data_IF_276355746534
#
_entry.id   IF_276355746534
#
_cell.length_a   1.000
_cell.length_b   1.000
_cell.length_c   1.000
_cell.angle_alpha   90.00
_cell.angle_beta   90.00
_cell.angle_gamma   90.00
#
_symmetry.space_group_name_H-M   'P 1'
#
loop_
_entity.id
_entity.type
_entity.pdbx_description
1 polymer ?
#
# COMPACT_ATOMS: atom_id res chain seq x y z
N UNK A 1 4.57 7.94 -0.65
CA UNK A 1 5.40 7.31 -0.77
C UNK A 1 4.84 6.07 -1.42
N UNK A 2 5.40 5.22 -1.97
CA UNK A 2 5.39 3.71 -2.38
C UNK A 2 5.67 3.13 -1.66
N UNK A 3 6.99 2.88 -1.70
CA UNK A 3 7.29 1.63 -0.89
C UNK A 3 6.64 1.46 0.66
N UNK A 4 6.30 2.55 1.00
CA UNK A 4 5.80 2.53 2.52
C UNK A 4 4.36 2.24 2.74
N UNK A 5 3.44 2.55 1.54
CA UNK A 5 2.28 2.50 1.19
C UNK A 5 2.01 0.76 0.69
N UNK A 6 2.86 0.31 -0.19
CA UNK A 6 2.73 -0.74 -0.19
C UNK A 6 2.86 -2.07 1.10
N UNK A 7 4.13 -1.38 1.97
CA UNK A 7 4.74 -2.40 2.81
C UNK A 7 2.94 -2.69 4.13
N UNK A 8 2.68 -1.17 4.24
CA UNK A 8 1.56 -1.22 4.76
C UNK A 8 0.30 -1.23 4.75
N UNK A 9 0.02 -1.84 3.11
CA UNK A 9 -1.16 -2.36 2.78
C UNK A 9 -0.98 -3.76 3.27
N UNK A 10 0.35 -4.34 2.35
CA UNK A 10 0.75 -6.01 3.06
C UNK A 10 0.06 -6.37 3.98
N UNK A 11 1.28 -5.53 5.40
CA UNK A 11 0.97 -6.23 6.44
C UNK A 11 -0.28 -5.80 7.23
N UNK A 12 -1.12 -4.68 6.53
CA UNK A 12 -2.06 -4.36 7.33
C UNK A 12 -3.65 -5.80 7.18
N UNK A 13 -3.43 -6.24 5.67
CA UNK A 13 -4.31 -7.25 5.71
C UNK A 13 -3.31 -8.57 6.22
N UNK A 14 -2.42 -8.67 7.21
CA UNK A 14 -1.77 -10.05 7.49
C UNK A 14 -1.03 -10.72 6.12
N UNK A 15 -0.80 -10.75 5.16
CA UNK A 15 -0.65 -11.18 4.33
C UNK A 15 1.37 -11.17 3.89
N UNK A 16 1.95 -12.32 3.52
CA UNK A 16 3.49 -12.50 3.24
C UNK A 16 3.99 -11.20 1.73
N UNK A 17 4.73 -11.42 2.43
CA UNK A 17 5.81 -11.10 1.10
C UNK A 17 5.70 -12.19 0.07
N UNK A 18 5.77 -13.44 0.26
CA UNK A 18 5.31 -14.55 -0.67
C UNK A 18 4.20 -14.56 -1.16
N UNK A 19 2.91 -14.15 -0.21
CA UNK A 19 1.63 -14.29 -0.94
C UNK A 19 1.41 -13.38 -1.55
N UNK A 20 1.76 -11.85 -1.47
CA UNK A 20 2.08 -10.62 -2.50
C UNK A 20 2.73 -11.43 -3.83
N UNK A 21 3.72 -11.44 -3.37
CA UNK A 21 4.32 -12.46 -4.82
C UNK A 21 3.81 -12.93 -5.79
N UNK A 22 3.29 -14.04 -4.97
CA UNK A 22 2.48 -14.89 -5.88
C UNK A 22 1.31 -14.18 -6.61
N UNK A 23 0.38 -13.48 -5.64
CA UNK A 23 -0.76 -12.82 -6.62
C UNK A 23 -0.49 -11.44 -7.87
N UNK A 24 1.29 -11.24 -7.64
CA UNK A 24 1.07 -9.98 -8.41
C UNK A 24 2.52 -10.56 -9.46
N UNK A 25 2.84 -11.89 -9.24
CA UNK A 25 3.42 -12.60 -10.43
C UNK A 25 5.01 -12.16 -10.22
N UNK A 26 5.84 -11.82 -9.25
CA UNK A 26 6.93 -11.54 -9.46
C UNK A 26 7.29 -12.54 -7.92
N UNK A 27 8.86 -12.44 -7.67
CA UNK A 27 9.54 -13.58 -6.78
C UNK A 27 9.11 -12.55 -5.27
N UNK A 28 9.02 -12.98 -4.09
CA UNK A 28 9.58 -12.51 -2.65
C UNK A 28 10.54 -11.82 -2.69
N UNK A 29 11.55 -12.06 -2.89
CA UNK A 29 12.52 -11.14 -3.57
C UNK A 29 12.33 -9.83 -4.04
N UNK A 30 11.85 -9.53 -4.98
CA UNK A 30 11.24 -8.55 -5.54
C UNK A 30 10.11 -7.75 -4.68
N UNK A 31 9.32 -8.23 -3.90
CA UNK A 31 8.62 -7.45 -2.85
C UNK A 31 9.47 -7.21 -1.95
N UNK A 32 10.23 -7.84 -1.33
CA UNK A 32 11.06 -7.12 -0.48
C UNK A 32 11.86 -5.27 -0.89
N UNK A 33 12.46 -5.70 -2.49
CA UNK A 33 13.45 -4.99 -3.15
C UNK A 33 12.28 -3.77 -3.11
N UNK A 34 10.96 -3.99 -3.53
CA UNK A 34 9.65 -2.89 -3.75
C UNK A 34 9.42 -2.08 -2.58
N UNK A 35 9.61 -2.92 -1.36
CA UNK A 35 9.52 -2.36 0.14
C UNK A 35 10.51 -1.16 0.66
N UNK A 36 12.03 -1.74 0.50
CA UNK A 36 12.36 -0.84 0.84
C UNK A 36 13.07 0.13 -0.22
N UNK A 37 12.64 0.19 -1.36
CA UNK A 37 13.18 1.13 -2.10
C UNK A 37 13.92 1.09 -2.82
N UNK A 38 14.44 -0.03 -2.71
CA UNK A 38 15.95 -0.84 -3.51
C UNK A 38 15.68 -0.89 -5.31
N UNK A 39 14.42 -1.61 -5.35
CA UNK A 39 13.84 -1.42 -7.05
C UNK A 39 12.43 -0.71 -6.76
N UNK A 40 12.12 -0.57 -7.91
CA UNK A 40 10.89 -0.17 -7.88
C UNK A 40 10.16 -1.32 -9.13
N UNK A 41 8.52 -1.24 -9.00
CA UNK A 41 8.14 -2.03 -10.21
C UNK A 41 7.90 -1.53 -11.55
N UNK A 42 7.81 -2.11 -12.40
CA UNK A 42 7.03 -1.34 -13.50
C UNK A 42 5.36 -1.05 -13.66
N UNK A 43 5.01 -0.35 -14.69
CA UNK A 43 3.35 -0.10 -14.79
C UNK A 43 2.43 -0.72 -14.61
N UNK A 44 3.11 -2.11 -15.09
CA UNK A 44 2.21 -3.13 -15.21
C UNK A 44 1.84 -3.96 -13.73
N UNK A 45 3.21 -4.39 -13.12
CA UNK A 45 3.41 -4.53 -11.52
C UNK A 45 2.54 -3.58 -10.94
N UNK A 46 2.43 -2.48 -11.34
CA UNK A 46 1.87 -1.46 -9.86
C UNK A 46 0.88 -1.64 -10.30
N UNK A 47 -0.08 -1.75 -11.26
CA UNK A 47 -1.60 -1.73 -11.91
C UNK A 47 -2.23 -2.94 -11.17
N UNK A 48 -1.02 -4.50 -11.02
CA UNK A 48 -1.68 -5.48 -10.28
C UNK A 48 -1.34 -5.08 -8.99
N UNK A 49 -0.63 -4.12 -8.33
CA UNK A 49 -0.77 -3.95 -6.60
C UNK A 49 -2.28 -3.33 -6.60
N UNK A 50 -2.29 -2.01 -7.45
CA UNK A 50 -3.20 -1.45 -6.81
C UNK A 50 -4.41 -2.19 -7.35
N UNK A 51 -4.62 -2.68 -8.28
CA UNK A 51 -5.83 -3.88 -8.19
C UNK A 51 -6.10 -4.95 -6.91
N UNK A 52 -4.93 -5.65 -6.47
CA UNK A 52 -5.07 -6.71 -5.37
C UNK A 52 -5.54 -5.70 -4.44
N UNK A 53 -4.63 -4.66 -3.92
CA UNK A 53 -5.29 -4.14 -2.75
C UNK A 53 -6.62 -3.06 -2.91
N UNK A 54 -7.10 -3.07 -3.82
CA UNK A 54 -8.09 -1.98 -4.93
C UNK A 54 -7.93 -0.65 -4.23
N UNK A 55 -7.01 -0.39 -4.63
CA UNK A 55 -6.52 1.50 -4.40
C UNK A 55 -6.24 2.08 -5.95
N UNK A 56 -6.44 3.14 -5.78
CA UNK A 56 -5.85 3.64 -7.15
C UNK A 56 -4.36 3.96 -7.22
N UNK A 57 -3.44 4.19 -8.38
CA UNK A 57 -2.78 4.18 -8.08
C UNK A 57 -1.70 5.08 -8.13
N UNK A 58 -2.57 6.04 -7.75
CA UNK A 58 -2.20 7.66 -7.22
C UNK A 58 -1.70 7.55 -5.60
N UNK A 59 -2.81 6.71 -5.23
CA UNK A 59 -2.92 6.62 -4.03
C UNK A 59 -1.44 5.52 -3.29
N UNK A 60 -1.50 4.48 -4.04
CA UNK A 60 -0.31 3.56 -3.67
C UNK A 60 1.20 4.12 -4.11
N UNK A 61 0.90 5.79 -5.04
CA UNK A 61 2.50 6.38 -4.86
C UNK A 61 2.59 7.10 -4.25
N UNK A 62 1.42 7.42 -3.41
CA UNK A 62 1.47 8.80 -2.44
C UNK A 62 1.52 9.73 -2.66
N UNK A 63 0.67 9.85 -4.19
CA UNK A 63 0.72 11.42 -4.93
C UNK A 63 -1.00 12.09 -4.81
N UNK A 64 -1.87 10.76 -4.59
CA UNK A 64 -3.12 11.59 -4.36
C UNK A 64 -2.75 12.41 -3.30
N UNK A 65 -3.94 13.56 -3.37
CA UNK A 65 -4.21 14.88 -2.34
C UNK A 65 -5.54 14.45 -1.55
N UNK A 66 -6.50 13.25 -2.40
CA UNK A 66 -7.58 12.82 -2.09
C UNK A 66 -7.56 11.45 -0.95
N UNK A 67 -8.80 11.24 -0.35
CA UNK A 67 -8.88 10.10 0.52
C UNK A 67 -8.22 8.97 -0.14
N UNK A 68 -8.00 7.85 0.26
CA UNK A 68 -7.65 6.97 -0.47
C UNK A 68 -8.79 5.88 -0.78
N UNK A 69 -8.95 5.31 -1.93
CA UNK A 69 -10.66 4.34 -2.27
C UNK A 69 -9.53 3.29 -1.77
N UNK A 70 -10.24 2.93 -0.50
CA UNK A 70 -10.22 1.63 0.30
C UNK A 70 -10.92 0.58 0.30
N UNK A 71 -11.45 -0.53 -0.12
CA UNK A 71 -13.25 -1.28 0.58
C UNK A 71 -12.19 -1.60 2.19
N UNK A 72 -12.92 -0.95 2.79
CA UNK A 72 -12.49 -1.40 4.57
C UNK A 72 -13.17 -2.51 4.86
N UNK A 73 -14.78 -2.81 4.08
CA UNK A 73 -15.15 -3.57 4.59
C UNK A 73 -14.63 -5.01 4.61
N UNK A 74 -13.43 -5.28 3.30
CA UNK A 74 -13.06 -6.20 3.34
C UNK A 74 -12.18 -6.71 4.20
N UNK A 75 -11.89 -5.84 5.41
CA UNK A 75 -10.57 -5.96 5.65
C UNK A 75 -11.11 -5.88 7.81
N UNK A 76 -10.01 -6.94 7.92
CA UNK A 76 -10.40 -7.33 9.58
C UNK A 76 -10.61 -5.80 10.34
N UNK A 77 -11.44 -5.85 11.31
CA UNK A 77 -11.67 -4.89 12.22
C UNK A 77 -10.36 -4.01 12.57
N UNK A 78 -9.22 -4.73 13.29
CA UNK A 78 -7.70 -4.67 13.65
C UNK A 78 -7.21 -4.01 12.04
N UNK A 79 -7.27 -4.27 11.65
CA UNK A 79 -6.79 -3.98 9.92
C UNK A 79 -6.88 -2.51 10.08
N UNK A 80 -8.65 -2.35 9.87
CA UNK A 80 -9.03 -1.45 9.80
C UNK A 80 -8.75 0.05 10.39
N UNK A 81 -8.55 -0.42 11.75
CA UNK A 81 -7.93 1.04 12.91
C UNK A 81 -6.65 0.95 12.52
N UNK A 82 -5.64 0.21 11.78
CA UNK A 82 -4.09 0.22 11.54
C UNK A 82 -4.23 0.92 10.27
N UNK A 83 -5.11 0.74 9.32
CA UNK A 83 -4.77 1.60 8.42
C UNK A 83 -5.52 2.81 8.77
N UNK A 84 -6.69 3.57 9.13
CA UNK A 84 -7.29 4.71 9.67
C UNK A 84 -6.23 5.61 10.39
N UNK A 85 -5.35 4.72 11.06
CA UNK A 85 -4.50 5.91 11.82
C UNK A 85 -3.38 6.06 10.97
N UNK A 86 -3.07 5.19 10.65
CA UNK A 86 -2.20 5.31 8.97
C UNK A 86 -2.17 6.80 8.29
N UNK A 87 -3.44 6.68 7.56
CA UNK A 87 -3.43 7.67 6.68
C UNK A 87 -4.14 9.07 7.76
N UNK A 88 -4.77 8.76 9.14
CA UNK A 88 -4.64 10.03 9.88
C UNK A 88 -3.32 10.96 10.55
N UNK A 89 -1.99 10.06 10.34
CA UNK A 89 -0.68 10.34 10.71
C UNK A 89 -0.04 11.48 9.39
N UNK A 90 -0.80 11.13 8.50
CA UNK A 90 -0.20 11.52 7.47
C UNK A 90 -1.06 12.86 6.82
N UNK A 91 -2.12 13.39 7.20
CA UNK A 91 -3.45 14.04 7.40
C UNK A 91 -2.59 14.45 8.42
N UNK A 92 -2.16 14.76 9.79
CA UNK A 92 -1.90 15.48 10.44
C UNK A 92 -0.53 15.76 10.43
N UNK A 93 0.23 15.20 9.21
CA UNK A 93 1.82 16.31 9.11
C UNK A 93 1.52 16.58 8.12
N UNK A 94 0.73 16.82 7.29
CA UNK A 94 0.00 17.66 6.70
C UNK A 94 -0.56 19.16 6.71
N UNK A 95 -1.01 18.83 8.09
CA UNK A 95 -1.85 20.15 8.59
C UNK A 95 -0.64 20.98 9.66
N UNK A 96 0.54 20.62 9.48
CA UNK A 96 1.61 20.99 10.37
C UNK A 96 2.10 21.68 9.45
N UNK A 97 2.29 21.58 8.18
CA UNK A 97 2.95 22.51 7.25
C UNK A 97 2.82 23.75 7.28
N UNK A 98 1.21 24.17 7.66
CA UNK A 98 0.66 25.46 7.18
C UNK A 98 1.42 26.48 8.23
#
# INVERSE_FOLDING_TARGET
>A
MFKDMLKYLRTSRNISQAELARAIGVSPSAVGMYETGVREPNFEIEEKIADYFNVTLDTLRGKSTAEPVIDIDKLSDQNQARLLAYYQALRDSQDDTK
#
